data_IF_825163347165
#
_entry.id   IF_825163347165
#
_cell.length_a   1.000
_cell.length_b   1.000
_cell.length_c   1.000
_cell.angle_alpha   90.00
_cell.angle_beta   90.00
_cell.angle_gamma   90.00
#
_symmetry.space_group_name_H-M   'P 1'
#
loop_
_entity.id
_entity.type
_entity.pdbx_description
1 polymer ?
#
# COMPACT_ATOMS: atom_id res chain seq x y z
N UNK A 1 20.20 2.06 18.25
CA UNK A 1 18.55 2.42 18.95
C UNK A 1 17.80 2.90 17.76
N UNK A 2 17.81 1.70 16.78
CA UNK A 2 17.03 2.14 15.79
C UNK A 2 16.09 0.94 15.26
N UNK A 3 16.40 -0.67 15.53
CA UNK A 3 15.92 -1.69 15.35
C UNK A 3 15.06 -2.64 16.16
N UNK A 4 14.90 -2.14 17.67
CA UNK A 4 13.74 -2.22 18.26
C UNK A 4 12.07 -2.06 17.89
N UNK A 5 12.33 -1.00 16.91
CA UNK A 5 10.73 -0.85 16.79
C UNK A 5 10.14 -1.64 15.40
N UNK A 6 11.04 -2.11 14.63
CA UNK A 6 11.04 -3.12 13.27
C UNK A 6 10.55 -4.06 14.07
N UNK A 7 10.69 -4.71 14.73
CA UNK A 7 10.39 -5.88 15.64
C UNK A 7 9.05 -5.84 16.10
N UNK A 8 8.85 -4.68 16.60
CA UNK A 8 7.77 -4.31 17.61
C UNK A 8 5.88 -4.11 16.14
N UNK A 9 6.85 -3.79 14.96
CA UNK A 9 5.77 -3.45 14.03
C UNK A 9 5.80 -4.93 12.95
N UNK A 10 6.93 -5.50 13.14
CA UNK A 10 6.09 -6.78 12.39
C UNK A 10 5.53 -7.70 13.15
N UNK A 11 5.95 -7.91 14.63
CA UNK A 11 4.99 -8.73 15.30
C UNK A 11 3.40 -8.14 15.38
N UNK A 12 3.19 -6.67 15.86
CA UNK A 12 1.85 -6.02 15.52
C UNK A 12 1.13 -6.03 14.00
N UNK A 13 1.55 -6.60 12.84
CA UNK A 13 1.19 -6.67 11.72
C UNK A 13 0.45 -8.08 11.98
N UNK A 14 1.31 -9.22 12.50
CA UNK A 14 0.98 -10.37 12.43
C UNK A 14 -0.15 -10.74 13.35
N UNK A 15 -0.26 -9.94 14.54
CA UNK A 15 -1.18 -10.17 15.28
C UNK A 15 -2.96 -9.73 14.63
N UNK A 16 -2.81 -8.90 13.72
CA UNK A 16 -3.84 -7.56 13.60
C UNK A 16 -4.58 -8.58 12.38
N UNK A 17 -3.41 -9.10 11.43
CA UNK A 17 -4.32 -10.40 10.50
C UNK A 17 -5.35 -11.23 10.33
N UNK A 18 -5.53 -11.48 11.42
CA UNK A 18 -6.44 -12.85 11.98
C UNK A 18 -8.34 -12.33 11.54
N UNK A 19 -8.35 -10.90 11.75
CA UNK A 19 -10.27 -10.15 11.53
C UNK A 19 -10.61 -10.15 10.12
N UNK A 20 -9.73 -10.61 9.30
CA UNK A 20 -10.48 -10.50 7.94
C UNK A 20 -9.76 -10.84 6.52
N UNK A 21 -10.41 -11.98 6.32
CA UNK A 21 -10.09 -12.81 5.42
C UNK A 21 -10.96 -12.82 3.94
N UNK A 22 -10.72 -12.49 3.26
CA UNK A 22 -11.77 -12.72 1.87
C UNK A 22 -11.52 -13.75 1.64
N UNK A 23 -13.19 -14.76 1.85
CA UNK A 23 -12.82 -16.16 1.04
C UNK A 23 -12.71 -15.83 -0.41
N UNK A 24 -11.87 -16.79 -1.01
CA UNK A 24 -11.76 -16.94 -2.18
C UNK A 24 -12.92 -17.45 -2.51
N UNK A 25 -13.04 -16.67 -4.22
CA UNK A 25 -13.89 -17.25 -4.73
C UNK A 25 -13.97 -18.52 -5.14
N UNK A 26 -14.87 -19.91 -4.89
CA UNK A 26 -15.08 -21.22 -4.96
C UNK A 26 -14.86 -21.31 -6.78
N UNK A 27 -13.43 -21.33 -7.50
CA UNK A 27 -13.44 -21.77 -8.78
C UNK A 27 -14.33 -22.99 -8.72
N UNK A 28 -15.42 -23.01 -9.70
CA UNK A 28 -15.77 -24.30 -9.87
C UNK A 28 -14.83 -25.13 -11.22
N UNK A 29 -14.18 -25.99 -10.63
CA UNK A 29 -13.48 -26.85 -11.65
C UNK A 29 -14.38 -27.70 -12.79
N UNK A 30 -14.38 -26.64 -13.55
CA UNK A 30 -14.62 -26.97 -15.17
C UNK A 30 -13.35 -27.93 -15.78
N UNK A 31 -13.89 -29.01 -16.37
CA UNK A 31 -12.98 -30.24 -17.06
C UNK A 31 -13.13 -30.00 -18.20
N UNK A 32 -12.35 -28.87 -19.10
CA UNK A 32 -12.67 -29.00 -20.27
C UNK A 32 -11.71 -28.65 -21.54
N UNK A 33 -10.37 -28.84 -21.62
CA UNK A 33 -9.60 -29.00 -23.27
C UNK A 33 -10.26 -27.61 -23.95
N UNK A 34 -9.20 -26.57 -24.04
CA UNK A 34 -8.05 -26.71 -25.46
C UNK A 34 -7.23 -25.59 -24.81
N UNK A 35 -6.04 -25.85 -25.20
CA UNK A 35 -5.30 -25.36 -25.35
C UNK A 35 -5.15 -23.98 -26.30
N UNK A 36 -5.33 -22.93 -26.13
CA UNK A 36 -5.09 -21.71 -26.41
C UNK A 36 -3.60 -21.37 -26.13
N UNK A 37 -2.86 -21.57 -26.80
CA UNK A 37 -1.36 -20.75 -26.62
C UNK A 37 -1.21 -19.06 -26.74
N UNK A 38 -1.53 -18.67 -25.55
CA UNK A 38 -0.94 -17.00 -24.82
C UNK A 38 0.29 -17.23 -25.00
N UNK A 39 0.66 -17.04 -25.99
CA UNK A 39 2.47 -16.03 -26.07
C UNK A 39 2.29 -14.47 -26.05
N UNK A 40 1.69 -13.81 -24.92
CA UNK A 40 1.62 -12.66 -25.04
C UNK A 40 3.10 -12.28 -24.16
N UNK A 41 3.90 -11.25 -24.61
CA UNK A 41 4.77 -10.92 -24.18
C UNK A 41 4.34 -9.77 -23.29
N UNK A 42 4.97 -10.65 -21.94
CA UNK A 42 4.32 -9.58 -20.23
C UNK A 42 5.42 -8.58 -20.66
N UNK A 43 5.89 -7.87 -21.71
CA UNK A 43 6.63 -6.56 -21.09
C UNK A 43 5.48 -5.62 -21.79
N UNK A 44 4.88 -5.89 -22.69
CA UNK A 44 3.85 -4.56 -23.03
C UNK A 44 2.49 -4.19 -21.95
N UNK A 45 2.45 -5.36 -21.32
CA UNK A 45 1.45 -5.63 -20.43
C UNK A 45 1.81 -4.78 -18.86
N UNK A 46 3.13 -4.76 -18.53
CA UNK A 46 3.93 -4.48 -17.60
C UNK A 46 3.78 -2.35 -17.73
N UNK A 47 3.67 -2.05 -18.77
CA UNK A 47 3.52 -0.49 -19.02
C UNK A 47 2.09 0.03 -18.75
N UNK A 48 1.15 -0.75 -19.19
CA UNK A 48 -0.31 -0.14 -18.49
C UNK A 48 -1.01 -0.51 -17.27
N UNK A 49 -0.46 -1.68 -16.54
CA UNK A 49 -0.72 -2.47 -15.25
C UNK A 49 -0.26 -1.45 -13.78
N UNK A 50 0.83 -0.73 -14.14
CA UNK A 50 1.85 -0.01 -12.97
C UNK A 50 1.68 1.73 -13.46
N UNK A 51 0.24 1.96 -13.58
CA UNK A 51 0.19 3.89 -13.47
C UNK A 51 0.09 4.25 -11.84
N UNK A 52 1.59 5.01 -11.86
CA UNK A 52 2.22 5.24 -10.66
C UNK A 52 1.09 6.88 -10.44
N UNK A 53 0.41 6.37 -9.08
CA UNK A 53 -0.42 8.14 -9.07
C UNK A 53 0.82 9.43 -8.87
N UNK A 54 0.28 10.09 -9.47
CA UNK A 54 1.10 11.86 -9.29
C UNK A 54 1.19 11.91 -7.48
N UNK A 55 1.46 11.86 -6.71
CA UNK A 55 1.45 12.38 -5.35
C UNK A 55 2.34 13.65 -5.28
N UNK A 56 2.18 14.84 -4.87
CA UNK A 56 2.68 15.98 -4.16
C UNK A 56 3.92 15.36 -3.43
N UNK A 57 5.08 16.53 -3.26
CA UNK A 57 5.81 16.35 -2.37
C UNK A 57 5.19 15.88 -0.55
N UNK A 58 4.39 16.96 -0.59
CA UNK A 58 3.93 17.07 1.05
C UNK A 58 3.01 15.83 1.29
N UNK A 59 2.16 15.08 0.28
CA UNK A 59 1.49 14.10 0.78
C UNK A 59 2.04 12.76 0.44
N UNK A 60 3.22 12.73 -0.36
CA UNK A 60 4.69 11.55 -0.14
C UNK A 60 4.98 11.98 1.35
N UNK A 61 5.45 13.38 2.14
CA UNK A 61 6.21 13.29 2.84
C UNK A 61 5.19 12.98 4.83
N UNK A 62 3.74 13.47 4.35
CA UNK A 62 2.80 12.94 5.66
C UNK A 62 2.86 11.35 5.39
N UNK A 63 2.73 10.58 4.19
CA UNK A 63 2.49 9.49 3.96
C UNK A 63 3.22 8.49 4.79
N UNK A 64 4.69 8.93 4.54
CA UNK A 64 5.90 8.85 5.05
C UNK A 64 5.78 8.61 6.28
N UNK A 65 6.08 10.01 7.07
CA UNK A 65 5.72 10.07 8.65
C UNK A 65 4.64 9.46 9.42
N UNK A 66 3.46 8.87 8.49
CA UNK A 66 2.47 8.19 9.09
C UNK A 66 3.12 6.66 9.27
N UNK A 67 3.56 6.27 8.15
CA UNK A 67 4.11 5.04 8.22
C UNK A 67 4.98 5.00 9.40
N UNK A 68 5.84 5.86 9.38
CA UNK A 68 6.98 5.30 10.67
C UNK A 68 5.99 5.63 11.94
N UNK A 69 5.36 5.77 12.71
CA UNK A 69 4.21 6.36 13.77
C UNK A 69 3.05 4.74 14.04
N UNK A 70 3.17 4.62 15.33
CA UNK A 70 1.42 4.18 15.73
C UNK A 70 0.64 4.36 15.38
N UNK A 71 0.21 6.06 15.65
CA UNK A 71 -0.76 6.86 15.60
C UNK A 71 -0.85 7.88 14.60
N UNK A 72 -1.68 8.44 14.35
CA UNK A 72 -2.07 9.48 13.38
C UNK A 72 -1.70 10.70 14.20
N UNK A 73 -1.60 10.91 15.42
CA UNK A 73 -0.80 11.96 16.37
C UNK A 73 0.35 12.23 16.48
N UNK A 74 1.13 11.02 16.44
CA UNK A 74 2.82 11.03 16.08
C UNK A 74 2.92 11.69 15.09
N UNK A 75 2.34 10.95 13.37
CA UNK A 75 2.63 11.29 12.39
C UNK A 75 2.61 13.13 12.38
N UNK A 76 1.06 13.36 12.67
CA UNK A 76 0.80 14.84 12.75
C UNK A 76 2.24 15.61 13.57
N UNK A 77 2.34 15.54 14.71
CA UNK A 77 3.48 16.15 15.24
C UNK A 77 4.77 16.06 14.74
N UNK A 78 5.48 14.72 14.05
CA UNK A 78 6.84 14.64 13.57
C UNK A 78 6.56 15.63 11.99
N UNK A 79 5.67 15.99 11.06
CA UNK A 79 5.48 16.97 10.51
C UNK A 79 4.81 17.79 10.67
N UNK A 80 4.33 18.36 12.02
CA UNK A 80 4.25 19.53 12.18
C UNK A 80 2.51 20.11 11.43
N UNK A 81 1.49 19.38 11.44
CA UNK A 81 0.28 19.89 10.92
C UNK A 81 -0.59 19.12 11.98
N UNK A 82 -1.94 19.28 12.09
CA UNK A 82 -3.16 18.91 12.95
C UNK A 82 -3.21 17.36 12.55
N UNK A 83 -3.40 16.41 13.00
CA UNK A 83 -4.21 15.26 12.69
C UNK A 83 -5.51 15.05 12.05
N UNK A 84 -6.20 16.31 12.12
CA UNK A 84 -7.33 16.20 10.95
C UNK A 84 -6.87 16.64 9.75
N UNK A 85 -5.71 17.47 9.21
CA UNK A 85 -4.94 17.63 7.97
C UNK A 85 -4.19 16.70 7.82
N UNK A 86 -3.58 15.19 8.19
CA UNK A 86 -3.42 13.88 8.08
C UNK A 86 -4.04 13.51 7.97
N UNK A 87 -5.56 13.34 8.35
CA UNK A 87 -6.68 12.07 7.73
C UNK A 87 -6.93 13.12 6.59
N UNK A 88 -6.94 14.25 6.04
CA UNK A 88 -7.62 14.80 4.72
C UNK A 88 -6.25 14.43 3.57
N UNK A 89 -4.63 14.60 3.86
CA UNK A 89 -4.10 13.92 3.11
C UNK A 89 -3.72 12.49 3.15
N UNK A 90 -4.23 11.65 3.81
CA UNK A 90 -4.21 10.50 3.52
C UNK A 90 -5.54 9.66 3.04
N UNK A 91 -6.82 10.36 3.33
CA UNK A 91 -7.70 10.04 2.16
C UNK A 91 -7.59 10.70 0.78
N UNK A 92 -6.89 11.60 0.37
CA UNK A 92 -6.32 12.37 -1.12
C UNK A 92 -5.73 11.05 -1.52
N UNK A 93 -4.65 11.02 -1.01
CA UNK A 93 -3.88 9.62 -1.58
C UNK A 93 -3.96 8.88 -1.75
N UNK A 94 -5.03 7.74 -1.45
CA UNK A 94 -5.36 6.94 -1.11
C UNK A 94 -7.02 6.78 -2.55
N UNK A 95 -7.66 8.28 -2.43
CA UNK A 95 -8.08 8.89 -3.79
C UNK A 95 -7.06 8.73 -4.90
N UNK A 96 -6.12 8.91 -5.07
CA UNK A 96 -5.43 9.29 -6.32
C UNK A 96 -4.36 7.60 -6.74
N UNK A 97 -4.58 6.66 -5.82
CA UNK A 97 -4.18 5.29 -5.96
C UNK A 97 -5.52 4.56 -6.33
N UNK A 98 -7.03 4.97 -6.15
CA UNK A 98 -8.10 4.62 -6.42
C UNK A 98 -8.04 4.71 -7.97
N UNK A 99 -8.00 6.18 -8.29
CA UNK A 99 -8.12 7.06 -9.50
C UNK A 99 -7.51 5.78 -10.81
N UNK A 100 -5.67 6.05 -10.15
CA UNK A 100 -5.21 4.40 -11.11
C UNK A 100 -5.63 3.58 -10.85
N UNK A 101 -6.99 2.63 -10.81
CA UNK A 101 -6.82 0.90 -10.58
C UNK A 101 -6.23 0.79 -9.87
N UNK A 102 -5.97 1.09 -8.53
CA UNK A 102 -4.94 0.67 -7.47
C UNK A 102 -5.10 0.90 -6.15
N UNK A 103 -6.06 0.43 -5.60
CA UNK A 103 -7.05 0.80 -4.54
C UNK A 103 -5.83 0.29 -3.29
N UNK A 104 -5.77 1.41 -2.28
CA UNK A 104 -4.97 0.87 -0.90
C UNK A 104 -5.63 1.50 0.00
N UNK A 105 -6.58 0.55 0.83
CA UNK A 105 -7.67 0.60 1.86
C UNK A 105 -7.14 1.00 3.14
N UNK A 106 -5.77 -0.07 3.44
CA UNK A 106 -5.22 -0.56 4.51
C UNK A 106 -4.00 0.23 4.81
N UNK A 107 -3.15 0.90 6.00
CA UNK A 107 -1.78 1.40 6.18
C UNK A 107 -0.78 0.33 5.21
N UNK A 108 -0.78 -1.19 5.34
CA UNK A 108 -0.33 -2.13 5.07
C UNK A 108 -0.50 -2.17 3.24
N UNK A 109 -1.50 -2.22 3.11
CA UNK A 109 -2.28 -1.81 1.29
C UNK A 109 -1.17 -0.51 1.02
N UNK A 110 -1.04 0.45 1.82
CA UNK A 110 -0.57 1.89 0.91
C UNK A 110 1.15 1.47 1.14
N UNK A 111 1.29 1.37 2.22
CA UNK A 111 2.59 1.00 2.30
C UNK A 111 2.81 0.24 1.06
N UNK A 112 2.74 -1.19 0.89
CA UNK A 112 2.92 -1.95 -0.29
C UNK A 112 3.14 -1.10 -1.65
N UNK A 113 2.05 -0.11 -1.66
CA UNK A 113 2.19 0.40 -3.38
C UNK A 113 3.23 1.50 -3.18
N UNK A 114 3.70 2.07 -1.91
CA UNK A 114 4.32 3.24 -2.30
C UNK A 114 6.02 2.74 -2.05
N UNK A 115 6.04 1.08 -1.50
CA UNK A 115 7.54 0.53 -1.49
C UNK A 115 7.39 0.22 -3.62
N UNK A 116 6.56 -0.50 -3.89
CA UNK A 116 5.93 -0.60 -5.55
C UNK A 116 6.85 0.56 -6.34
N UNK A 117 6.26 1.91 -6.06
CA UNK A 117 6.16 3.23 -6.75
C UNK A 117 7.62 3.98 -6.26
N UNK A 118 8.55 2.98 -5.50
CA UNK A 118 9.53 4.01 -5.17
C UNK A 118 9.36 4.55 -4.72
N UNK A 119 8.52 5.38 -3.36
CA UNK A 119 8.26 6.64 -2.82
C UNK A 119 9.01 5.86 -1.41
N UNK A 120 9.42 4.50 -1.06
CA UNK A 120 10.06 4.06 0.15
C UNK A 120 11.17 2.68 -0.22
N UNK A 121 11.77 2.44 0.36
CA UNK A 121 12.69 1.11 0.56
C UNK A 121 12.56 0.42 1.88
N UNK A 122 12.83 -0.92 1.75
CA UNK A 122 12.53 -1.80 3.09
C UNK A 122 13.75 -1.50 4.08
N UNK A 123 14.98 -1.00 3.31
CA UNK A 123 15.83 -0.30 4.55
C UNK A 123 16.11 0.77 5.44
N UNK A 124 15.39 1.52 4.87
CA UNK A 124 14.87 2.98 5.57
C UNK A 124 13.91 2.40 6.63
N UNK A 125 13.40 1.43 7.00
CA UNK A 125 12.47 1.50 8.16
C UNK A 125 13.20 0.44 8.90
#
# INVERSE_FOLDING_TARGET
MGEERLWCWISYCRRYTLSSSPRPPTIARDTGTKSARYSVSTSELDGYLYRRPALSAREVEVMLAWFSSDSKADAAATVRISVGTVNTHLTRIRHKYAVVGRPAPTKAALFARALQDGHTKLNHW
#
